data_IF_228919260409
#
_entry.id   IF_228919260409
#
_cell.length_a   1.000
_cell.length_b   1.000
_cell.length_c   1.000
_cell.angle_alpha   90.00
_cell.angle_beta   90.00
_cell.angle_gamma   90.00
#
_symmetry.space_group_name_H-M   'P 1'
#
loop_
_entity.id
_entity.type
_entity.pdbx_description
1 polymer ?
#
# COMPACT_ATOMS: atom_id res chain seq x y z
N UNK A 1 0.35 17.35 9.21
CA UNK A 1 -1.11 17.02 8.65
C UNK A 1 -0.52 15.46 7.76
N UNK A 2 0.54 15.16 6.93
CA UNK A 2 0.79 13.98 6.34
C UNK A 2 0.47 13.12 7.06
N UNK A 3 0.57 12.76 7.89
CA UNK A 3 0.58 11.48 9.18
C UNK A 3 -1.41 10.89 9.01
N UNK A 4 -1.93 12.01 8.76
CA UNK A 4 -3.34 12.21 8.55
C UNK A 4 -3.91 11.88 7.38
N UNK A 5 -3.41 12.57 6.42
CA UNK A 5 -4.32 11.99 5.35
C UNK A 5 -3.72 10.66 4.33
N UNK A 6 -2.47 10.03 5.16
CA UNK A 6 -2.08 9.13 5.26
C UNK A 6 -2.85 7.86 5.65
N UNK A 7 -3.23 8.16 6.90
CA UNK A 7 -4.03 6.86 7.86
C UNK A 7 -5.57 7.05 7.14
N UNK A 8 -5.95 7.74 6.75
CA UNK A 8 -7.44 8.23 5.76
C UNK A 8 -7.42 7.26 4.97
N UNK A 9 -6.03 7.54 3.96
CA UNK A 9 -6.31 6.88 2.60
C UNK A 9 -5.92 5.45 3.01
N UNK A 10 -5.16 4.71 3.85
CA UNK A 10 -4.69 3.03 4.19
C UNK A 10 -6.07 2.13 4.47
N UNK A 11 -6.43 3.50 5.53
CA UNK A 11 -8.19 2.71 5.86
C UNK A 11 -9.23 2.39 4.63
N UNK A 12 -9.09 3.26 3.77
CA UNK A 12 -10.34 3.34 2.92
C UNK A 12 -9.90 2.37 1.95
N UNK A 13 -8.50 2.41 1.46
CA UNK A 13 -8.06 1.16 0.12
C UNK A 13 -8.11 0.10 1.06
N UNK A 14 -8.16 -0.24 2.17
CA UNK A 14 -8.16 -1.43 2.71
C UNK A 14 -9.55 -2.33 2.79
N UNK A 15 -10.55 -1.13 3.38
CA UNK A 15 -11.89 -1.46 3.17
C UNK A 15 -12.19 -2.27 1.96
N UNK A 16 -11.99 -1.57 0.78
CA UNK A 16 -12.12 -2.09 -0.93
C UNK A 16 -11.59 -2.76 -0.91
N UNK A 17 -10.44 -3.05 -0.72
CA UNK A 17 -9.50 -4.27 -1.10
C UNK A 17 -9.53 -5.47 -0.72
N UNK A 18 -10.13 -5.81 0.63
CA UNK A 18 -10.12 -6.63 1.09
C UNK A 18 -11.64 -7.50 0.74
N UNK A 19 -13.02 -6.51 0.60
CA UNK A 19 -14.19 -6.59 0.25
C UNK A 19 -13.73 -7.25 -1.57
N UNK A 20 -12.60 -6.71 -2.66
CA UNK A 20 -12.14 -7.19 -3.69
C UNK A 20 -11.47 -8.86 -3.45
N UNK A 21 -10.62 -8.72 -2.62
CA UNK A 21 -10.18 -9.96 -2.49
C UNK A 21 -10.92 -10.95 -2.02
N UNK A 22 -11.75 -10.69 -0.60
CA UNK A 22 -13.02 -11.41 -0.57
C UNK A 22 -14.00 -12.13 -1.52
N UNK A 23 -14.18 -11.37 -2.52
CA UNK A 23 -15.24 -11.76 -3.42
C UNK A 23 -14.24 -12.56 -4.80
N UNK A 24 -13.06 -12.18 -4.86
CA UNK A 24 -11.75 -12.87 -5.97
C UNK A 24 -11.60 -14.47 -5.10
N UNK A 25 -11.57 -14.12 -4.23
CA UNK A 25 -11.15 -15.79 -3.57
C UNK A 25 -12.47 -16.47 -3.41
N UNK A 26 -13.64 -16.07 -2.88
CA UNK A 26 -14.79 -16.90 -2.55
C UNK A 26 -15.63 -16.93 -3.98
N UNK A 27 -15.45 -16.13 -5.14
CA UNK A 27 -16.36 -16.64 -6.27
C UNK A 27 -15.44 -17.32 -7.51
N UNK A 28 -16.04 -18.06 -7.69
CA UNK A 28 -15.27 -18.59 -8.76
C UNK A 28 -15.41 -18.70 -9.98
N UNK A 29 -15.77 -17.70 -10.86
CA UNK A 29 -16.47 -16.61 -11.82
C UNK A 29 -15.17 -16.51 -12.78
N UNK A 30 -15.17 -16.80 -14.14
CA UNK A 30 -14.18 -16.00 -15.43
C UNK A 30 -13.86 -14.90 -15.09
N UNK A 31 -14.49 -14.15 -14.86
CA UNK A 31 -14.45 -12.89 -14.46
C UNK A 31 -13.86 -12.22 -13.02
N UNK A 32 -13.75 -13.16 -12.17
CA UNK A 32 -12.96 -12.84 -11.28
C UNK A 32 -11.50 -13.34 -11.06
N UNK A 33 -11.48 -14.39 -12.03
CA UNK A 33 -10.16 -14.33 -12.73
C UNK A 33 -9.57 -13.88 -12.86
N UNK A 34 -9.98 -12.89 -14.41
CA UNK A 34 -9.66 -11.72 -15.11
C UNK A 34 -9.39 -10.70 -14.00
N UNK A 35 -10.03 -10.20 -13.71
CA UNK A 35 -10.16 -9.01 -12.41
C UNK A 35 -8.98 -9.53 -11.58
N UNK A 36 -8.91 -10.50 -11.03
CA UNK A 36 -7.40 -10.52 -10.08
C UNK A 36 -6.38 -10.67 -10.87
N UNK A 37 -6.12 -11.56 -12.55
CA UNK A 37 -4.96 -11.43 -13.49
C UNK A 37 -4.52 -9.92 -13.71
N UNK A 38 -5.69 -9.08 -13.79
CA UNK A 38 -5.50 -7.41 -14.13
C UNK A 38 -5.07 -6.95 -12.89
N UNK A 39 -5.09 -6.88 -11.96
CA UNK A 39 -4.28 -6.47 -10.42
C UNK A 39 -2.96 -6.96 -10.44
N UNK A 40 -2.53 -8.18 -10.74
CA UNK A 40 -1.11 -9.25 -11.00
C UNK A 40 -0.40 -8.70 -11.66
N UNK A 41 -0.90 -8.33 -13.05
CA UNK A 41 -0.32 -8.13 -14.29
C UNK A 41 0.02 -6.14 -14.37
N UNK A 42 -1.18 -5.49 -13.09
CA UNK A 42 -0.35 -3.95 -13.04
C UNK A 42 0.30 -4.09 -11.35
N UNK A 43 1.03 -4.98 -11.43
CA UNK A 43 1.83 -4.95 -10.55
C UNK A 43 3.13 -5.17 -10.96
N UNK A 44 2.98 -5.87 -12.34
CA UNK A 44 4.37 -6.56 -13.04
C UNK A 44 4.38 -5.35 -13.69
N UNK A 45 3.88 -4.65 -14.49
CA UNK A 45 4.09 -3.37 -15.08
C UNK A 45 5.06 -2.25 -14.29
N UNK A 46 6.74 -1.82 -14.40
CA UNK A 46 7.67 -1.23 -13.87
C UNK A 46 7.31 -0.09 -14.12
N UNK A 47 6.98 0.68 -12.76
CA UNK A 47 6.80 2.51 -12.50
C UNK A 47 7.05 3.53 -13.58
N UNK A 48 8.15 2.85 -13.77
CA UNK A 48 9.22 3.85 -15.61
C UNK A 48 9.12 3.50 -16.28
N UNK A 49 8.02 2.50 -17.19
CA UNK A 49 7.07 2.54 -18.15
C UNK A 49 6.30 3.81 -18.20
N UNK A 50 5.14 3.71 -17.33
CA UNK A 50 3.59 4.20 -17.34
C UNK A 50 4.13 5.71 -17.12
N UNK A 51 5.47 6.30 -16.05
CA UNK A 51 5.68 7.39 -15.41
C UNK A 51 5.68 8.40 -16.25
N UNK A 52 6.16 8.91 -17.80
CA UNK A 52 5.69 9.76 -18.67
C UNK A 52 4.12 10.27 -18.91
N UNK A 53 3.55 9.15 -19.10
CA UNK A 53 1.84 9.53 -19.90
C UNK A 53 1.72 9.16 -18.62
N UNK A 54 1.73 9.37 -17.25
CA UNK A 54 1.15 8.96 -15.66
C UNK A 54 0.89 10.33 -15.44
N UNK A 55 2.70 11.92 -15.82
CA UNK A 55 2.25 12.79 -15.35
C UNK A 55 1.86 13.27 -16.57
N UNK A 56 1.27 13.23 -17.60
CA UNK A 56 1.12 14.30 -19.04
C UNK A 56 -0.98 13.85 -18.43
N UNK A 57 -0.85 12.76 -17.90
CA UNK A 57 -2.42 12.75 -17.75
C UNK A 57 -2.91 13.50 -16.54
N UNK A 58 -2.00 13.37 -15.49
CA UNK A 58 -2.44 14.23 -14.44
C UNK A 58 -1.79 16.09 -14.52
N UNK A 59 -1.17 16.17 -15.53
CA UNK A 59 -1.18 17.65 -15.96
C UNK A 59 -2.56 18.38 -16.67
N UNK A 60 -2.82 17.32 -17.49
CA UNK A 60 -4.01 17.85 -18.07
C UNK A 60 -5.45 17.79 -17.26
N UNK A 61 -5.59 17.13 -16.13
CA UNK A 61 -6.68 17.39 -15.22
C UNK A 61 -6.77 18.33 -14.11
N UNK A 62 -5.46 18.74 -14.30
CA UNK A 62 -4.80 19.79 -12.77
C UNK A 62 -3.99 19.36 -11.48
N UNK A 63 -4.38 17.59 -11.94
CA UNK A 63 -3.95 17.37 -10.38
C UNK A 63 -2.49 16.61 -9.80
N UNK A 64 -1.48 17.93 -10.36
CA UNK A 64 -0.06 17.67 -10.25
C UNK A 64 0.25 18.41 -8.86
N UNK A 65 -0.60 17.73 -7.62
CA UNK A 65 -0.58 18.45 -5.86
C UNK A 65 -0.66 16.78 -5.37
N UNK A 66 -0.51 17.25 -3.92
CA UNK A 66 -0.78 16.18 -3.08
C UNK A 66 -2.37 15.38 -3.35
N UNK A 67 -3.15 15.88 -4.04
CA UNK A 67 -4.44 15.08 -4.11
C UNK A 67 -4.42 14.14 -4.80
N UNK A 68 -3.80 14.63 -6.36
CA UNK A 68 -2.62 13.13 -7.63
C UNK A 68 -2.02 12.69 -6.65
N UNK A 69 -1.00 12.91 -6.04
CA UNK A 69 -0.07 12.17 -5.74
C UNK A 69 -1.00 10.99 -4.51
N UNK A 70 -1.83 11.42 -3.74
CA UNK A 70 -2.65 10.57 -2.92
C UNK A 70 -3.21 9.72 -3.74
N UNK A 71 -3.95 9.91 -4.85
CA UNK A 71 -4.66 9.10 -5.90
C UNK A 71 -3.82 7.54 -6.39
N UNK A 72 -2.72 8.25 -7.29
CA UNK A 72 -1.87 7.24 -7.44
C UNK A 72 -1.31 6.51 -6.44
N UNK A 73 -0.95 6.93 -5.32
CA UNK A 73 -0.66 5.93 -4.38
C UNK A 73 -1.46 4.76 -3.83
N UNK A 74 -2.79 5.61 -3.55
CA UNK A 74 -3.87 4.36 -3.87
C UNK A 74 -3.97 3.38 -4.91
N UNK A 75 -3.83 4.07 -6.12
CA UNK A 75 -4.29 2.91 -7.07
C UNK A 75 -2.98 1.95 -7.56
N UNK A 76 -1.51 2.77 -6.82
CA UNK A 76 -0.34 1.38 -6.93
C UNK A 76 -0.41 -0.11 -5.73
N UNK A 77 -1.43 0.61 -4.52
CA UNK A 77 -1.25 0.39 -3.33
C UNK A 77 -1.83 -0.91 -3.89
N UNK A 78 -3.19 -0.72 -3.97
CA UNK A 78 -4.53 -1.41 -4.25
C UNK A 78 -4.37 -3.05 -5.21
N UNK A 79 -3.22 -3.22 -5.51
CA UNK A 79 -3.30 -4.36 -6.69
C UNK A 79 -2.18 -5.00 -5.72
N UNK A 80 -1.21 -4.63 -4.94
CA UNK A 80 -0.19 -5.45 -3.93
C UNK A 80 -1.48 -5.54 -2.87
N UNK A 81 -2.09 -5.33 -1.97
CA UNK A 81 -3.22 -5.23 -1.43
C UNK A 81 -4.31 -6.38 -1.66
N UNK A 82 -4.97 -6.15 -2.85
CA UNK A 82 -5.42 -7.10 -3.33
C UNK A 82 -5.33 -8.83 -3.36
N UNK A 83 -3.96 -8.79 -4.02
CA UNK A 83 -3.07 -9.64 -4.55
C UNK A 83 -2.76 -10.67 -3.00
N UNK A 84 -2.10 -9.81 -2.34
CA UNK A 84 -2.12 -10.61 -0.70
C UNK A 84 -2.99 -11.46 -0.12
N UNK A 85 -4.42 -10.31 0.19
CA UNK A 85 -5.49 -10.61 0.76
C UNK A 85 -5.93 -11.33 0.30
N UNK A 86 -6.28 -11.80 -1.09
CA UNK A 86 -6.72 -13.15 -2.01
C UNK A 86 -6.06 -14.41 -1.73
N UNK A 87 -5.04 -14.10 -1.42
CA UNK A 87 -3.91 -15.35 -1.43
C UNK A 87 -4.10 -15.55 0.51
N UNK A 88 -4.10 -14.68 1.06
CA UNK A 88 -4.35 -14.98 2.42
C UNK A 88 -6.04 -15.82 2.96
N UNK A 89 -6.51 -15.02 2.52
CA UNK A 89 -8.26 -15.23 2.01
C UNK A 89 -9.10 -16.94 1.49
N UNK A 90 -7.93 -17.25 0.57
CA UNK A 90 -8.10 -18.49 0.10
C UNK A 90 -7.44 -19.46 1.53
N UNK A 91 -6.66 -18.99 2.38
CA UNK A 91 -5.79 -20.19 2.93
C UNK A 91 -6.76 -20.36 4.44
N UNK A 92 -8.15 -19.39 4.52
CA UNK A 92 -8.92 -19.59 5.14
C UNK A 92 -9.79 -20.62 5.01
N UNK A 93 -10.68 -21.67 5.86
CA UNK A 93 -11.46 -22.73 5.42
C UNK A 93 -12.53 -21.72 5.37
N UNK A 94 -13.15 -22.08 4.52
CA UNK A 94 -14.76 -21.76 3.91
C UNK A 94 -16.06 -22.54 4.90
N UNK A 95 -15.31 -23.33 5.42
CA UNK A 95 -16.59 -23.72 6.50
C UNK A 95 -17.57 -22.52 8.03
N UNK A 96 -15.90 -22.14 7.82
CA UNK A 96 -16.29 -20.83 8.88
C UNK A 96 -17.27 -20.29 8.77
N UNK A 97 -17.33 -19.49 6.91
CA UNK A 97 -18.47 -18.78 6.34
C UNK A 97 -19.44 -19.74 6.15
N UNK A 98 -19.56 -20.88 5.96
CA UNK A 98 -20.90 -21.42 5.35
C UNK A 98 -21.27 -21.77 6.77
N UNK A 99 -20.99 -22.05 7.70
CA UNK A 99 -21.18 -22.31 9.64
C UNK A 99 -22.34 -20.97 9.99
N UNK A 100 -21.61 -19.53 9.90
CA UNK A 100 -22.19 -18.08 9.83
C UNK A 100 -23.37 -18.34 9.22
N UNK A 101 -23.28 -18.49 7.96
CA UNK A 101 -25.02 -18.27 7.09
C UNK A 101 -25.88 -19.19 7.74
N UNK A 102 -25.17 -20.23 7.59
CA UNK A 102 -26.10 -21.68 8.50
C UNK A 102 -26.75 -20.99 9.82
N UNK A 103 -26.56 -20.41 10.50
CA UNK A 103 -26.55 -19.18 11.98
C UNK A 103 -27.59 -18.04 11.34
N UNK A 104 -27.84 -18.02 10.16
CA UNK A 104 -28.55 -16.70 9.62
C UNK A 104 -28.20 -15.37 9.36
N UNK A 105 -26.66 -15.44 9.34
CA UNK A 105 -26.07 -14.31 9.06
C UNK A 105 -26.11 -14.10 7.93
N UNK A 106 -26.26 -12.79 7.68
CA UNK A 106 -26.00 -11.78 6.05
C UNK A 106 -24.77 -11.76 5.42
N UNK A 107 -24.95 -11.98 4.20
CA UNK A 107 -22.73 -12.06 3.45
C UNK A 107 -22.43 -10.77 4.01
N UNK A 108 -23.04 -9.25 4.59
CA UNK A 108 -22.53 -8.43 5.46
C UNK A 108 -21.80 -8.54 6.84
N UNK A 109 -23.14 -9.41 7.60
CA UNK A 109 -21.98 -9.47 9.02
C UNK A 109 -21.26 -10.56 8.69
N UNK A 110 -21.13 -11.58 7.51
CA UNK A 110 -19.95 -12.85 7.54
C UNK A 110 -19.21 -12.00 7.18
N UNK A 111 -18.96 -10.78 6.12
CA UNK A 111 -17.73 -9.97 6.14
C UNK A 111 -17.20 -9.00 7.26
N UNK A 112 -18.51 -8.52 7.85
CA UNK A 112 -17.39 -7.52 8.97
C UNK A 112 -17.02 -8.37 10.45
N UNK A 113 -18.23 -9.02 10.67
CA UNK A 113 -17.54 -9.66 12.15
C UNK A 113 -17.26 -11.25 12.19
N UNK A 114 -16.83 -11.71 11.18
CA UNK A 114 -16.11 -12.96 10.82
C UNK A 114 -14.79 -12.25 9.59
N UNK A 115 -15.09 -12.68 8.35
CA UNK A 115 -13.49 -12.52 7.21
C UNK A 115 -12.86 -11.12 7.92
N UNK A 116 -13.30 -10.11 8.21
CA UNK A 116 -12.32 -8.75 8.70
C UNK A 116 -11.74 -8.97 9.75
N UNK A 117 -12.51 -9.67 11.41
CA UNK A 117 -11.29 -9.89 12.50
C UNK A 117 -10.34 -11.27 11.94
N UNK A 118 -10.76 -12.23 10.81
CA UNK A 118 -10.05 -13.56 10.16
C UNK A 118 -8.54 -13.10 10.04
N UNK A 119 -9.04 -11.80 8.99
CA UNK A 119 -8.08 -11.46 8.08
C UNK A 119 -7.00 -10.30 9.03
N UNK A 120 -7.13 -9.84 9.69
CA UNK A 120 -6.55 -8.32 10.71
C UNK A 120 -5.46 -8.45 10.70
N UNK A 121 -4.75 -9.88 10.79
CA UNK A 121 -2.92 -10.08 10.90
C UNK A 121 -2.48 -9.57 9.10
N UNK A 122 -3.17 -9.85 8.30
CA UNK A 122 -2.79 -9.44 6.72
C UNK A 122 -2.66 -8.23 6.36
N UNK A 123 -3.77 -7.48 7.07
CA UNK A 123 -4.43 -5.62 6.64
C UNK A 123 -3.49 -5.15 7.77
N UNK A 124 -2.71 -5.75 8.62
CA UNK A 124 -1.57 -5.25 9.46
C UNK A 124 -0.76 -4.86 8.94
N UNK A 125 -0.16 -6.43 8.26
CA UNK A 125 1.05 -6.23 7.40
C UNK A 125 1.21 -5.83 6.31
N UNK A 126 0.31 -5.18 5.09
CA UNK A 126 -0.09 -5.13 4.26
C UNK A 126 -0.05 -3.04 4.40
N UNK A 127 -0.33 -2.98 5.63
CA UNK A 127 -0.53 -1.30 5.92
C UNK A 127 1.03 -0.82 6.09
N UNK A 128 1.75 -1.88 6.88
CA UNK A 128 3.16 -1.86 7.39
C UNK A 128 4.37 -1.58 5.79
N UNK A 129 3.85 -2.91 4.86
CA UNK A 129 4.35 -2.76 3.61
C UNK A 129 4.57 -1.75 2.52
N UNK A 130 3.02 -1.52 2.65
CA UNK A 130 2.47 -0.14 1.78
C UNK A 130 3.09 1.52 2.32
N UNK A 131 3.17 1.34 3.69
CA UNK A 131 3.53 2.37 4.59
C UNK A 131 5.15 2.56 4.38
N UNK A 132 5.71 1.43 4.34
CA UNK A 132 6.97 1.58 4.36
C UNK A 132 7.81 2.14 2.97
N UNK A 133 7.17 1.28 1.81
CA UNK A 133 7.04 1.87 0.20
C UNK A 133 6.91 2.97 0.07
N UNK A 134 5.91 3.69 0.41
CA UNK A 134 5.14 5.42 0.28
C UNK A 134 6.19 5.97 1.28
N UNK A 135 6.31 5.66 2.41
CA UNK A 135 7.95 6.66 3.42
C UNK A 135 9.06 6.19 2.32
N UNK A 136 9.43 5.51 1.90
CA UNK A 136 10.94 5.16 1.18
C UNK A 136 10.65 6.10 -0.34
N UNK A 137 9.90 6.33 -0.97
CA UNK A 137 9.63 6.83 -2.32
C UNK A 137 10.09 8.54 -1.91
N UNK A 138 10.54 8.35 -2.97
CA UNK A 138 11.24 9.90 -3.52
C UNK A 138 10.43 10.62 -5.30
N UNK A 139 10.74 9.56 -5.86
CA UNK A 139 10.34 9.63 -7.54
C UNK A 139 9.18 10.00 -8.11
N UNK A 140 7.98 9.78 -7.34
CA UNK A 140 6.80 9.78 -7.40
C UNK A 140 6.22 11.15 -7.13
N UNK A 141 6.64 10.89 -5.59
CA UNK A 141 6.54 12.71 -5.13
C UNK A 141 7.45 14.17 -5.98
N UNK A 142 8.39 13.65 -6.56
CA UNK A 142 9.28 14.28 -7.53
C UNK A 142 8.76 14.70 -8.62
N UNK A 143 7.93 14.06 -8.96
CA UNK A 143 6.90 13.97 -10.25
C UNK A 143 5.75 14.40 -10.15
N UNK A 144 5.50 14.16 -9.09
CA UNK A 144 3.88 15.31 -8.94
C UNK A 144 3.89 16.11 -8.33
N UNK A 145 5.09 16.80 -7.25
CA UNK A 145 4.99 17.55 -6.23
C UNK A 145 5.96 18.67 -7.42
N UNK A 146 6.74 18.55 -8.27
CA UNK A 146 8.10 18.93 -8.18
C UNK A 146 7.97 20.50 -7.93
N UNK A 147 8.15 21.51 -7.97
CA UNK A 147 8.30 22.72 -7.01
C UNK A 147 7.31 23.40 -6.49
N UNK A 148 6.40 22.44 -5.67
CA UNK A 148 5.52 22.91 -4.77
C UNK A 148 6.25 22.99 -3.87
N UNK A 149 5.60 23.83 -2.60
CA UNK A 149 6.30 24.12 -1.31
C UNK A 149 6.19 23.01 -0.67
N UNK A 150 5.18 22.02 -0.64
CA UNK A 150 4.39 20.62 -0.08
C UNK A 150 5.90 19.65 -0.85
N UNK A 151 6.80 19.01 0.08
CA UNK A 151 7.15 18.55 -0.15
C UNK A 151 7.29 16.82 0.83
N UNK A 152 7.66 15.86 0.48
CA UNK A 152 7.76 14.71 1.59
C UNK A 152 9.31 14.56 1.78
N UNK A 153 9.54 14.32 3.40
CA UNK A 153 11.05 14.12 3.71
C UNK A 153 11.69 13.75 2.98
N UNK A 154 11.92 12.50 2.21
CA UNK A 154 12.46 12.21 1.25
C UNK A 154 12.84 12.64 -0.06
N UNK A 155 11.70 13.35 -0.41
CA UNK A 155 12.13 14.15 -1.48
C UNK A 155 13.22 15.51 -0.97
N UNK A 156 12.66 16.04 0.00
CA UNK A 156 13.83 16.63 0.94
C UNK A 156 15.01 16.49 0.69
N UNK A 157 15.29 15.53 1.36
CA UNK A 157 16.79 14.68 1.27
C UNK A 157 17.35 15.01 0.34
N UNK A 158 16.67 14.49 -0.78
CA UNK A 158 16.98 14.35 -2.26
C UNK A 158 17.54 15.55 -2.83
N UNK A 159 16.70 16.69 -2.61
CA UNK A 159 17.09 18.32 -3.34
C UNK A 159 18.52 18.70 -2.32
N UNK A 160 18.31 18.27 -0.94
CA UNK A 160 19.72 18.72 0.11
C UNK A 160 20.67 18.30 -0.92
N UNK A 161 20.72 16.79 -1.02
CA UNK A 161 21.79 15.80 -1.60
C UNK A 161 21.74 16.65 -3.26
N UNK A 162 21.58 17.41 -3.84
CA UNK A 162 21.40 17.62 -5.64
C UNK A 162 21.96 18.88 -5.58
N UNK A 163 21.50 19.97 -4.57
CA UNK A 163 21.69 21.17 -4.46
C UNK A 163 23.42 21.50 -4.20
N UNK A 164 24.10 20.37 -3.14
CA UNK A 164 24.91 20.14 -2.78
C UNK A 164 26.41 19.88 -3.70
N UNK A 165 25.81 18.57 -4.75
CA UNK A 165 26.95 18.34 -6.00
C UNK A 165 27.43 19.23 -6.62
N UNK A 166 27.63 20.76 -6.49
CA UNK A 166 28.09 21.62 -7.55
C UNK A 166 29.29 22.11 -6.60
N UNK A 167 29.43 21.82 -4.87
CA UNK A 167 30.37 22.91 -3.58
C UNK A 167 30.62 21.27 -2.98
N UNK A 168 30.05 20.11 -2.75
CA UNK A 168 30.53 19.18 -2.31
C UNK A 168 29.57 18.47 -1.61
N UNK A 169 29.07 17.11 -1.22
CA UNK A 169 28.61 16.85 -0.21
C UNK A 169 28.44 17.28 1.11
N UNK A 170 27.36 18.44 1.57
CA UNK A 170 27.03 18.43 2.75
C UNK A 170 26.52 17.37 3.94
N UNK A 171 28.03 16.44 3.98
CA UNK A 171 27.40 15.53 5.08
C UNK A 171 26.99 15.74 6.11
N UNK A 172 27.29 16.95 6.88
CA UNK A 172 26.85 17.76 8.27
C UNK A 172 25.34 17.59 8.13
N UNK A 173 24.50 18.02 6.93
CA UNK A 173 22.76 17.75 6.82
C UNK A 173 22.73 16.47 6.84
N UNK A 174 23.55 16.15 5.73
CA UNK A 174 22.99 14.73 5.13
C UNK A 174 22.68 13.59 5.97
N UNK A 175 23.67 13.55 7.49
CA UNK A 175 23.68 12.32 7.94
C UNK A 175 22.77 12.72 8.36
N UNK A 176 22.27 13.60 9.51
CA UNK A 176 21.57 13.75 10.55
C UNK A 176 20.03 13.61 10.22
N UNK A 177 19.77 14.16 8.73
CA UNK A 177 18.61 14.06 8.07
C UNK A 177 18.13 12.42 7.55
N UNK A 178 19.01 11.66 7.40
CA UNK A 178 18.66 10.48 7.20
C UNK A 178 18.73 9.40 8.41
N UNK A 179 19.42 10.15 9.46
CA UNK A 179 19.01 9.52 10.69
C UNK A 179 17.59 9.20 11.35
N UNK A 180 17.17 11.16 11.31
CA UNK A 180 15.94 11.82 11.28
C UNK A 180 14.48 10.51 10.26
N UNK A 181 15.14 10.32 9.27
CA UNK A 181 14.51 9.86 8.16
C UNK A 181 13.94 8.17 8.68
N UNK A 182 14.77 7.55 9.21
CA UNK A 182 15.45 6.29 9.71
C UNK A 182 14.57 6.18 10.63
N UNK A 183 14.39 6.94 11.85
CA UNK A 183 14.03 6.86 13.30
C UNK A 183 12.68 6.44 13.12
N UNK A 184 11.29 6.56 12.23
CA UNK A 184 10.28 6.06 12.46
C UNK A 184 9.66 4.71 11.79
N UNK A 185 10.71 4.46 10.59
CA UNK A 185 10.72 3.35 10.40
C UNK A 185 11.33 1.84 11.55
N UNK A 186 12.30 2.71 12.20
CA UNK A 186 12.57 1.71 13.13
C UNK A 186 11.50 1.38 14.46
N UNK A 187 10.95 2.44 14.32
CA UNK A 187 9.98 2.40 15.68
C UNK A 187 8.66 1.20 15.41
N UNK A 188 8.67 1.72 13.68
CA UNK A 188 7.69 0.93 13.25
C UNK A 188 7.81 -0.78 13.29
N UNK A 189 8.82 -0.91 12.82
CA UNK A 189 9.39 -2.10 12.60
C UNK A 189 9.54 -2.77 13.95
N UNK A 190 10.34 -2.21 14.92
CA UNK A 190 9.86 -3.09 17.20
C UNK A 190 8.83 -2.81 17.18
N UNK A 191 7.94 -2.05 17.12
CA UNK A 191 6.28 -2.46 17.49
C UNK A 191 5.43 -3.27 17.02
N UNK A 192 5.73 -3.72 15.12
CA UNK A 192 4.76 -4.61 14.83
C UNK A 192 5.80 -5.80 14.11
N UNK A 193 6.90 -5.73 14.50
CA UNK A 193 7.79 -7.21 14.07
C UNK A 193 6.98 -8.60 14.24
N UNK A 194 6.71 -8.57 15.66
CA UNK A 194 5.78 -9.88 16.27
C UNK A 194 4.46 -10.23 14.99
N UNK A 195 4.14 -8.98 14.00
CA UNK A 195 2.86 -9.16 12.79
C UNK A 195 3.60 -9.64 11.62
N UNK A 196 5.18 -9.14 11.43
CA UNK A 196 5.69 -9.23 10.13
C UNK A 196 5.68 -11.23 10.40
N UNK A 197 6.27 -11.45 11.07
CA UNK A 197 6.42 -12.93 11.15
C UNK A 197 5.04 -13.79 10.77
N UNK A 198 4.64 -13.57 11.85
CA UNK A 198 3.06 -14.16 11.19
C UNK A 198 2.56 -13.89 9.85
N UNK A 199 2.53 -12.63 9.44
CA UNK A 199 1.82 -12.44 7.75
C UNK A 199 2.80 -13.11 7.33
N UNK A 200 3.95 -13.16 7.17
CA UNK A 200 4.81 -13.59 6.13
C UNK A 200 4.83 -15.10 6.32
N UNK A 201 4.97 -15.77 7.02
CA UNK A 201 4.74 -17.55 7.64
C UNK A 201 3.48 -17.96 7.37
N UNK A 202 2.80 -17.65 7.10
CA UNK A 202 0.58 -17.88 6.95
C UNK A 202 0.80 -17.93 5.45
N UNK A 203 1.60 -17.20 4.39
CA UNK A 203 1.65 -17.22 3.14
C UNK A 203 2.73 -18.30 2.59
N UNK A 204 3.62 -18.71 3.04
CA UNK A 204 4.54 -19.35 3.35
C UNK A 204 4.81 -21.30 3.40
N UNK A 205 3.55 -21.28 4.90
CA UNK A 205 3.24 -22.87 4.97
C UNK A 205 2.44 -23.29 4.14
N UNK A 206 2.59 -23.95 2.76
CA UNK A 206 1.58 -24.29 2.06
C UNK A 206 2.74 -25.40 1.03
N UNK A 207 3.40 -25.97 1.55
CA UNK A 207 3.51 -27.29 0.71
C UNK A 207 3.58 -28.48 1.72
#
# INVERSE_FOLDING_TARGET
SECLVGSEMCIRDRFFSSLCAWMIARRKSRGMKVLYFLFVAAMLIPFQVIMYPLISILEKVSLKNLVGLIILYTGFGISMSVFMMTGYIKSVPKDIEESAVIDGANILQVFFYIMIPLIKPMIITIIILNGMWIWNDYLLPFLVLGTSDLKTLTLEIYYVKMTAGQYGSPWETLFPSVLIAILPLIVIFLLFQKHFVKGVTAGAVKS
#
